data_IF_361485090455
#
_entry.id   IF_361485090455
#
_cell.length_a   1.000
_cell.length_b   1.000
_cell.length_c   1.000
_cell.angle_alpha   90.00
_cell.angle_beta   90.00
_cell.angle_gamma   90.00
#
_symmetry.space_group_name_H-M   'P 1'
#
loop_
_entity.id
_entity.type
_entity.pdbx_description
1 polymer ?
#
# COMPACT_ATOMS: atom_id res chain seq x y z
N UNK A 1 -12.30 21.95 -1.81
CA UNK A 1 -12.41 22.84 -1.15
C UNK A 1 -11.70 23.66 -0.66
N UNK A 2 -10.47 22.92 -0.16
CA UNK A 2 -9.35 23.88 0.50
C UNK A 2 -8.64 24.97 -0.45
N UNK A 3 -8.32 24.40 -1.43
CA UNK A 3 -7.50 24.72 -2.38
C UNK A 3 -8.40 26.28 -3.26
N UNK A 4 -9.63 26.16 -3.47
CA UNK A 4 -10.49 27.70 -3.92
C UNK A 4 -10.86 28.31 -3.00
N UNK A 5 -11.23 27.60 -1.74
CA UNK A 5 -12.18 28.39 -1.02
C UNK A 5 -11.42 28.46 0.87
N UNK A 6 -10.30 27.83 1.10
CA UNK A 6 -9.64 27.93 2.12
C UNK A 6 -10.34 27.12 3.44
N UNK A 7 -11.47 26.25 2.97
CA UNK A 7 -12.20 25.05 4.05
C UNK A 7 -11.51 23.80 3.83
N UNK A 8 -11.49 23.53 4.93
CA UNK A 8 -10.92 22.36 5.26
C UNK A 8 -11.82 21.29 5.43
N UNK A 9 -11.54 20.03 4.61
CA UNK A 9 -12.18 18.98 3.77
C UNK A 9 -11.20 18.11 3.84
N UNK A 10 -12.30 16.40 4.09
CA UNK A 10 -11.14 15.56 4.28
C UNK A 10 -12.05 14.90 2.71
N UNK A 11 -11.08 15.03 1.96
CA UNK A 11 -11.37 14.12 0.06
C UNK A 11 -11.27 13.13 0.22
N UNK A 12 -12.22 11.85 -0.04
CA UNK A 12 -11.80 10.87 -0.09
C UNK A 12 -12.45 10.00 -1.74
N UNK A 13 -11.76 9.95 -2.32
CA UNK A 13 -12.17 9.97 -4.20
C UNK A 13 -11.78 8.38 -4.06
N UNK A 14 -12.45 7.99 -4.97
CA UNK A 14 -12.67 6.33 -5.20
C UNK A 14 -12.40 5.89 -6.10
N UNK A 15 -11.78 4.81 -6.87
CA UNK A 15 -12.10 4.66 -8.01
C UNK A 15 -11.10 3.30 -8.94
N UNK A 16 -11.56 2.71 -9.92
CA UNK A 16 -10.62 1.53 -10.00
C UNK A 16 -8.78 1.86 -10.41
N UNK A 17 -8.04 1.14 -9.41
CA UNK A 17 -6.64 1.11 -9.47
C UNK A 17 -6.11 1.13 -10.70
N UNK A 18 -6.30 0.41 -11.73
CA UNK A 18 -6.17 0.32 -12.99
C UNK A 18 -6.19 1.53 -14.07
N UNK A 19 -7.59 1.68 -13.64
CA UNK A 19 -7.85 3.09 -14.57
C UNK A 19 -7.66 4.51 -14.16
N UNK A 20 -7.64 4.62 -12.91
CA UNK A 20 -7.70 5.95 -12.49
C UNK A 20 -6.34 6.61 -12.64
N UNK A 21 -5.16 6.62 -12.46
CA UNK A 21 -4.10 7.33 -12.75
C UNK A 21 -3.96 7.35 -14.37
N UNK A 22 -4.19 5.98 -15.22
CA UNK A 22 -4.38 5.81 -16.44
C UNK A 22 -5.48 7.00 -17.47
N UNK A 23 -6.57 7.81 -16.89
CA UNK A 23 -7.83 8.22 -17.11
C UNK A 23 -6.97 9.65 -16.49
N UNK A 24 -7.16 10.19 -15.37
CA UNK A 24 -7.00 11.30 -15.06
C UNK A 24 -5.77 11.81 -14.58
N UNK A 25 -4.63 11.07 -14.64
CA UNK A 25 -3.34 11.32 -13.74
C UNK A 25 -3.37 12.93 -14.72
N UNK A 26 -3.84 13.38 -15.85
CA UNK A 26 -3.21 14.94 -15.69
C UNK A 26 -4.11 15.83 -14.49
N UNK A 27 -5.43 15.63 -14.33
CA UNK A 27 -6.31 16.06 -12.95
C UNK A 27 -5.71 15.89 -12.05
N UNK A 28 -5.00 14.70 -11.47
CA UNK A 28 -3.95 14.07 -10.61
C UNK A 28 -2.98 15.17 -10.24
N UNK A 29 -2.06 15.49 -11.13
CA UNK A 29 -1.00 16.54 -11.18
C UNK A 29 -1.34 17.87 -10.89
N UNK A 30 -2.85 18.14 -11.37
CA UNK A 30 -3.17 19.48 -11.14
C UNK A 30 -3.51 19.79 -9.97
N UNK A 31 -4.12 18.57 -9.26
CA UNK A 31 -4.68 18.57 -7.69
C UNK A 31 -3.35 18.90 -7.27
N UNK A 32 -2.00 17.80 -7.41
CA UNK A 32 -1.01 17.71 -6.75
C UNK A 32 -0.49 19.65 -6.81
N UNK A 33 -0.18 20.08 -7.96
CA UNK A 33 0.39 21.58 -8.32
C UNK A 33 -0.80 22.57 -7.53
N UNK A 34 -2.25 21.91 -7.55
CA UNK A 34 -2.96 23.17 -6.55
C UNK A 34 -2.88 22.78 -5.27
N UNK A 35 -1.92 22.23 -4.41
CA UNK A 35 -1.60 22.27 -3.17
C UNK A 35 -3.21 21.36 -2.41
N UNK A 36 -3.53 20.68 -3.06
CA UNK A 36 -4.84 20.02 -2.83
C UNK A 36 -4.37 18.44 -2.06
N UNK A 37 -5.30 18.64 -0.81
CA UNK A 37 -4.97 17.38 0.12
C UNK A 37 -6.27 16.50 0.41
N UNK A 38 -5.52 14.94 0.83
CA UNK A 38 -6.93 14.16 0.66
C UNK A 38 -6.34 13.11 0.06
N UNK A 39 -7.06 12.04 0.11
CA UNK A 39 -6.93 10.39 -0.07
C UNK A 39 -7.39 9.95 -1.69
N UNK A 40 -6.89 9.15 -2.13
CA UNK A 40 -7.00 8.81 -3.76
C UNK A 40 -6.81 7.18 -3.42
N UNK A 41 -8.05 6.58 -3.50
CA UNK A 41 -8.35 5.92 -2.73
C UNK A 41 -8.74 4.45 -4.18
N UNK A 42 -7.45 3.88 -4.62
CA UNK A 42 -7.73 2.61 -6.13
C UNK A 42 -8.10 1.65 -5.43
N UNK A 43 -9.08 1.04 -5.61
CA UNK A 43 -10.18 -0.08 -5.45
C UNK A 43 -9.76 -1.11 -6.48
N UNK A 44 -10.04 -2.43 -5.74
CA UNK A 44 -10.40 -3.49 -6.65
C UNK A 44 -8.72 -4.08 -7.61
N UNK A 45 -7.73 -3.43 -6.62
CA UNK A 45 -6.01 -3.40 -6.63
C UNK A 45 -5.63 -5.34 -6.88
N UNK A 46 -6.57 -6.09 -6.52
CA UNK A 46 -6.16 -7.10 -6.26
C UNK A 46 -5.85 -7.83 -7.40
N UNK A 47 -4.63 -8.45 -7.82
CA UNK A 47 -4.50 -9.10 -8.87
C UNK A 47 -5.07 -10.63 -8.97
N UNK A 48 -5.25 -11.43 -7.82
CA UNK A 48 -6.04 -12.57 -7.33
C UNK A 48 -6.87 -12.22 -7.64
N UNK A 49 -8.13 -11.42 -7.26
CA UNK A 49 -9.57 -11.98 -7.28
C UNK A 49 -9.63 -11.11 -8.47
N UNK A 50 -9.47 -10.53 -9.56
CA UNK A 50 -9.82 -10.34 -10.50
C UNK A 50 -9.41 -11.09 -12.26
N UNK A 51 -9.20 -11.94 -11.70
CA UNK A 51 -8.12 -12.77 -12.91
C UNK A 51 -8.96 -13.55 -14.12
N UNK A 52 -10.62 -13.40 -13.47
CA UNK A 52 -11.96 -13.49 -14.70
C UNK A 52 -11.87 -12.44 -15.01
N UNK A 53 -12.04 -10.99 -14.49
CA UNK A 53 -12.52 -9.91 -15.26
C UNK A 53 -11.54 -9.24 -16.55
N UNK A 54 -10.65 -10.01 -16.91
CA UNK A 54 -9.56 -9.42 -17.72
C UNK A 54 -8.61 -8.83 -17.34
N UNK A 55 -7.53 -8.88 -18.60
CA UNK A 55 -6.10 -8.51 -18.04
C UNK A 55 -6.09 -6.40 -18.12
N UNK A 56 -7.11 -5.99 -18.36
CA UNK A 56 -7.61 -4.19 -18.16
C UNK A 56 -7.52 -4.40 -16.58
N UNK A 57 -8.00 -5.32 -16.01
CA UNK A 57 -8.56 -5.06 -14.58
C UNK A 57 -7.32 -5.00 -13.47
N UNK A 58 -6.65 -5.88 -13.93
CA UNK A 58 -5.09 -6.35 -13.38
C UNK A 58 -4.62 -5.43 -13.11
N UNK A 59 -4.43 -4.61 -11.98
CA UNK A 59 -3.53 -3.21 -11.69
C UNK A 59 -2.31 -3.99 -11.46
N UNK A 60 -0.64 -3.36 -11.90
CA UNK A 60 0.37 -3.73 -11.61
C UNK A 60 1.34 -2.80 -11.52
N UNK A 61 0.55 -1.40 -12.47
CA UNK A 61 1.51 -0.06 -12.26
C UNK A 61 1.32 1.06 -11.95
N UNK A 62 -0.02 1.32 -11.41
CA UNK A 62 -0.82 2.41 -10.80
C UNK A 62 0.32 2.87 -9.90
N UNK A 63 0.91 2.76 -8.95
CA UNK A 63 2.28 3.04 -8.00
C UNK A 63 3.29 3.54 -8.94
N UNK A 64 3.90 3.06 -9.95
CA UNK A 64 4.56 3.77 -10.60
C UNK A 64 4.46 5.09 -11.31
N UNK A 65 2.81 5.28 -11.57
CA UNK A 65 2.70 6.12 -11.84
C UNK A 65 1.86 7.66 -10.92
N UNK A 66 2.09 6.54 -9.61
CA UNK A 66 2.12 7.76 -8.72
C UNK A 66 3.29 8.35 -8.22
N UNK A 67 4.49 7.64 -8.25
CA UNK A 67 5.83 7.63 -7.34
C UNK A 67 6.22 8.72 -8.79
N UNK A 68 6.08 9.16 -9.87
CA UNK A 68 6.17 10.32 -10.89
C UNK A 68 5.85 11.63 -9.96
N UNK A 69 4.76 11.78 -9.38
CA UNK A 69 4.05 13.24 -8.92
C UNK A 69 4.74 13.42 -7.30
N UNK A 70 5.44 14.58 -7.11
CA UNK A 70 6.41 14.50 -6.90
C UNK A 70 5.35 14.62 -4.41
N UNK A 71 4.30 15.13 -4.98
CA UNK A 71 3.94 15.10 -3.19
C UNK A 71 2.82 14.33 -3.34
N UNK A 72 2.65 13.16 -4.39
CA UNK A 72 1.78 11.83 -4.16
C UNK A 72 2.55 10.99 -3.04
N UNK A 73 1.86 10.88 -2.13
CA UNK A 73 2.54 9.97 -0.91
C UNK A 73 1.88 8.60 -1.61
N UNK A 74 2.20 7.20 -1.04
CA UNK A 74 1.53 6.00 -2.07
C UNK A 74 1.16 4.35 -0.99
N UNK A 75 0.90 3.98 -0.94
CA UNK A 75 0.63 3.16 -0.39
C UNK A 75 0.21 1.60 -1.04
N UNK A 76 0.26 0.34 -0.95
CA UNK A 76 -0.62 -1.10 -1.02
C UNK A 76 -0.57 -1.72 0.50
N UNK A 77 -1.53 -1.13 1.00
CA UNK A 77 -1.41 -2.15 2.16
C UNK A 77 -2.40 -3.51 2.13
N UNK A 78 -2.24 -4.28 2.83
CA UNK A 78 -2.49 -6.05 2.49
C UNK A 78 -3.82 -5.82 3.90
N UNK A 79 -3.25 -5.80 4.86
CA UNK A 79 -4.08 -5.70 6.43
C UNK A 79 -4.94 -4.33 6.71
N UNK A 80 -6.53 -4.31 7.10
CA UNK A 80 -6.75 -3.49 7.78
C UNK A 80 -6.14 -2.05 8.77
N UNK A 81 -4.81 -2.70 9.54
CA UNK A 81 -4.27 -2.52 10.95
C UNK A 81 -3.53 -1.37 9.81
N UNK A 82 -3.04 -1.82 8.70
CA UNK A 82 -1.81 -0.92 7.78
C UNK A 82 -2.69 0.19 7.67
N UNK A 83 -3.63 -0.15 6.42
CA UNK A 83 -4.52 1.27 6.01
C UNK A 83 -4.91 2.09 7.44
N UNK A 84 -5.79 1.45 8.69
CA UNK A 84 -5.42 2.75 9.71
C UNK A 84 -4.12 3.43 10.23
N UNK A 85 -3.25 2.78 10.02
CA UNK A 85 -1.91 3.87 10.47
C UNK A 85 -1.88 4.91 9.70
N UNK A 86 -1.93 4.26 7.85
CA UNK A 86 -1.66 5.15 7.05
C UNK A 86 -2.50 6.47 7.42
N UNK A 87 -4.01 5.97 7.54
CA UNK A 87 -4.93 7.15 6.61
C UNK A 87 -4.98 8.21 8.34
N UNK A 88 -4.19 7.26 9.50
CA UNK A 88 -3.79 8.18 10.78
C UNK A 88 -2.76 9.18 10.48
N UNK A 89 -1.68 8.46 9.83
CA UNK A 89 -0.64 9.63 9.66
C UNK A 89 -0.62 10.45 8.49
N UNK A 90 -1.78 9.88 7.63
CA UNK A 90 -2.15 11.28 6.22
C UNK A 90 -2.99 12.43 6.75
N UNK A 91 -3.74 12.06 8.03
CA UNK A 91 -4.73 12.81 8.21
C UNK A 91 -3.74 13.95 9.16
N UNK A 92 -3.03 13.42 9.97
CA UNK A 92 -2.18 14.18 10.51
C UNK A 92 -1.30 15.16 9.98
N UNK A 93 -0.67 14.64 9.00
CA UNK A 93 0.40 15.17 7.93
C UNK A 93 -0.31 16.73 7.52
N UNK A 94 -1.58 16.05 6.80
CA UNK A 94 -2.38 16.53 5.61
C UNK A 94 -3.42 18.43 7.02
N UNK A 95 -3.97 17.55 7.51
CA UNK A 95 -4.56 18.50 8.18
C UNK A 95 -3.69 19.22 9.89
N UNK A 96 -3.26 18.49 10.55
CA UNK A 96 -2.60 19.05 12.02
C UNK A 96 -1.54 19.60 11.39
N UNK A 97 -0.65 19.42 10.19
CA UNK A 97 0.70 19.65 10.22
C UNK A 97 0.77 20.69 8.76
N UNK A 98 -0.29 20.54 8.19
CA UNK A 98 -0.87 21.42 6.32
C UNK A 98 0.35 20.74 5.67
N UNK A 99 0.83 20.11 5.79
CA UNK A 99 2.23 19.36 5.10
C UNK A 99 1.05 19.44 3.42
N UNK A 100 1.89 19.65 2.33
CA UNK A 100 1.65 20.05 1.18
C UNK A 100 1.83 18.32 0.40
N UNK A 101 0.85 17.30 0.51
CA UNK A 101 0.75 16.36 0.11
C UNK A 101 -0.52 16.10 0.03
N UNK A 102 -0.82 14.56 -0.94
CA UNK A 102 -2.18 13.62 -0.80
C UNK A 102 -1.65 12.32 -0.52
N UNK A 103 -2.27 11.71 -0.57
CA UNK A 103 -2.24 9.99 -0.68
C UNK A 103 -2.73 9.23 -1.70
N UNK A 104 -2.27 8.02 -2.56
CA UNK A 104 -2.82 7.10 -3.39
C UNK A 104 -2.89 5.98 -2.62
N UNK A 105 -3.72 5.15 -1.94
CA UNK A 105 -4.15 3.66 -1.48
C UNK A 105 -4.61 2.70 -2.01
N UNK A 106 -4.39 1.64 -2.25
CA UNK A 106 -4.53 0.71 -3.02
C UNK A 106 -5.57 -0.26 -1.97
N UNK A 107 -6.79 -0.33 -2.31
CA UNK A 107 -7.22 -1.55 -1.62
C UNK A 107 -7.95 -2.77 -2.63
N UNK A 108 -8.64 -3.89 -1.71
CA UNK A 108 -8.92 -5.22 -2.47
C UNK A 108 -10.48 -5.29 -1.83
N UNK A 109 -10.87 -6.05 -2.91
CA UNK A 109 -12.36 -5.99 -2.95
C UNK A 109 -12.26 -7.84 -2.01
N UNK A 110 -11.34 -8.03 -1.86
CA UNK A 110 -11.43 -9.67 -1.35
C UNK A 110 -11.67 -9.73 0.02
N UNK A 111 -12.55 -10.42 0.62
CA UNK A 111 -12.44 -10.82 2.38
C UNK A 111 -12.02 -12.32 3.11
N UNK A 112 -10.89 -11.78 3.48
CA UNK A 112 -10.11 -12.77 3.93
C UNK A 112 -9.47 -12.41 5.83
N UNK A 113 -9.02 -13.47 6.40
CA UNK A 113 -8.91 -13.33 7.80
C UNK A 113 -7.62 -11.95 7.95
N UNK A 114 -7.71 -11.27 8.77
CA UNK A 114 -7.03 -10.45 9.24
C UNK A 114 -6.07 -10.61 10.34
N UNK A 115 -4.63 -10.86 10.78
CA UNK A 115 -4.39 -11.02 11.85
C UNK A 115 -3.87 -9.48 12.79
N UNK A 116 -3.94 -9.94 14.14
CA UNK A 116 -3.86 -8.60 15.05
C UNK A 116 -2.06 -7.73 14.44
N UNK A 117 -2.38 -6.81 14.90
CA UNK A 117 -1.06 -5.85 14.45
C UNK A 117 -0.05 -5.85 15.55
N UNK A 118 1.17 -6.14 14.31
CA UNK A 118 2.33 -6.27 15.16
C UNK A 118 2.45 -5.71 16.02
N UNK A 119 3.62 -6.07 17.29
CA UNK A 119 4.11 -5.04 18.47
C UNK A 119 5.08 -3.79 17.20
N UNK A 120 5.17 -2.46 17.88
CA UNK A 120 5.68 -2.00 17.28
C UNK A 120 6.44 -1.71 15.52
N UNK A 121 4.94 -2.36 15.09
CA UNK A 121 5.22 -2.16 13.42
C UNK A 121 5.38 -0.83 12.83
N UNK A 122 4.33 0.06 13.51
CA UNK A 122 3.57 1.26 13.09
C UNK A 122 5.01 1.90 12.17
N UNK A 123 5.81 2.26 12.34
CA UNK A 123 7.16 3.27 12.02
C UNK A 123 7.71 2.18 10.61
N UNK A 124 7.77 0.97 10.78
CA UNK A 124 7.84 -0.13 9.37
C UNK A 124 6.78 -0.05 8.25
N UNK A 125 5.52 0.07 8.99
CA UNK A 125 4.47 0.49 8.04
C UNK A 125 4.29 1.60 7.06
N UNK A 126 4.67 2.64 7.69
CA UNK A 126 4.76 4.19 7.67
C UNK A 126 6.42 4.35 6.06
N UNK A 127 7.06 3.92 7.18
CA UNK A 127 8.38 3.39 6.16
C UNK A 127 8.15 3.05 4.90
N UNK A 128 7.44 2.11 4.46
CA UNK A 128 7.09 1.05 3.36
C UNK A 128 7.38 -0.51 3.64
N UNK A 129 8.53 -1.10 5.21
CA UNK A 129 8.82 -2.43 4.94
C UNK A 129 9.00 -2.77 6.75
N UNK A 130 8.32 -3.54 7.27
CA UNK A 130 7.94 -3.88 8.79
C UNK A 130 8.55 -5.89 8.85
N UNK A 131 9.16 -6.42 9.73
CA UNK A 131 9.17 -7.50 9.86
C UNK A 131 7.89 -8.10 10.30
N UNK A 132 6.80 -9.17 9.38
CA UNK A 132 6.42 -9.17 9.90
C UNK A 132 6.14 -10.68 10.58
N UNK A 133 7.02 -12.19 10.19
CA UNK A 133 7.17 -13.48 10.61
C UNK A 133 8.27 -13.62 10.42
N UNK A 134 9.04 -14.36 11.15
CA UNK A 134 10.25 -15.23 11.60
C UNK A 134 9.91 -16.96 11.35
N UNK A 135 10.52 -17.54 10.11
CA UNK A 135 10.38 -18.95 10.44
C UNK A 135 11.95 -19.48 10.68
N UNK A 136 12.10 -20.08 12.26
CA UNK A 136 13.11 -20.73 12.49
C UNK A 136 13.10 -22.08 12.65
N UNK A 137 13.34 -23.13 11.74
CA UNK A 137 14.14 -24.27 11.73
C UNK A 137 14.88 -25.04 12.00
N UNK A 138 16.09 -23.87 12.43
CA UNK A 138 17.51 -24.27 12.60
C UNK A 138 17.96 -24.59 11.38
N UNK A 139 17.38 -24.48 10.24
CA UNK A 139 17.63 -24.72 8.75
C UNK A 139 19.37 -24.13 8.54
N UNK A 140 19.75 -24.60 7.72
CA UNK A 140 21.12 -24.26 7.11
C UNK A 140 21.55 -23.31 6.33
N UNK A 141 20.20 -23.07 5.44
CA UNK A 141 20.14 -21.52 5.10
C UNK A 141 19.24 -20.81 5.28
N UNK A 142 18.97 -19.27 5.80
CA UNK A 142 17.88 -18.36 6.07
C UNK A 142 17.96 -17.25 4.76
N UNK A 143 16.49 -17.42 4.23
CA UNK A 143 16.52 -16.12 3.19
C UNK A 143 14.99 -15.17 3.60
N UNK A 144 15.41 -14.49 2.63
CA UNK A 144 14.36 -13.22 3.31
C UNK A 144 13.31 -12.87 2.19
N UNK A 145 12.10 -12.98 2.46
CA UNK A 145 10.83 -13.16 1.87
C UNK A 145 10.22 -11.98 1.67
N UNK A 146 10.26 -10.75 0.60
CA UNK A 146 9.37 -9.68 0.76
C UNK A 146 7.98 -9.94 -0.25
N UNK A 147 6.82 -9.26 0.47
CA UNK A 147 5.93 -9.47 -0.03
C UNK A 147 4.70 -8.32 0.20
N UNK A 148 3.79 -8.15 -0.81
CA UNK A 148 3.07 -6.45 -0.82
C UNK A 148 2.12 -6.48 -1.65
N UNK A 149 0.76 -6.15 -0.70
CA UNK A 149 -0.46 -6.25 -1.29
C UNK A 149 -1.11 -7.49 -1.09
N UNK A 150 -1.94 -7.76 -2.52
CA UNK A 150 -2.42 -9.42 -2.88
C UNK A 150 -1.34 -10.26 -2.60
N UNK A 151 -0.30 -10.04 -3.44
CA UNK A 151 0.78 -11.23 -3.10
C UNK A 151 1.34 -11.72 -1.73
N UNK A 152 1.22 -10.67 -0.87
CA UNK A 152 1.53 -11.12 0.66
C UNK A 152 1.05 -12.19 1.06
N UNK A 153 -0.44 -12.38 0.30
CA UNK A 153 -1.12 -13.97 1.00
C UNK A 153 -0.81 -15.17 0.09
N UNK A 154 -0.22 -15.04 -0.66
CA UNK A 154 0.35 -15.76 -1.70
C UNK A 154 2.05 -16.48 -1.47
N UNK A 155 2.53 -15.44 -0.97
CA UNK A 155 3.82 -15.46 -0.76
C UNK A 155 3.84 -16.58 0.92
N UNK A 156 2.88 -15.91 2.06
CA UNK A 156 3.01 -16.03 3.08
C UNK A 156 2.69 -17.73 2.91
N UNK A 157 1.64 -18.18 2.12
CA UNK A 157 1.31 -20.04 1.91
C UNK A 157 2.71 -20.72 1.31
N UNK A 158 2.93 -19.88 -0.23
CA UNK A 158 4.72 -20.50 -0.14
C UNK A 158 5.74 -20.87 0.89
N UNK A 159 5.31 -19.54 1.82
CA UNK A 159 6.65 -19.71 3.02
C UNK A 159 6.11 -20.86 4.09
N UNK A 160 4.67 -21.53 4.24
CA UNK A 160 4.56 -22.03 5.16
C UNK A 160 5.15 -24.16 4.10
N UNK A 161 4.78 -23.69 2.81
CA UNK A 161 5.36 -25.18 2.41
C UNK A 161 6.89 -25.18 2.39
N UNK A 162 7.64 -24.03 2.05
CA UNK A 162 9.01 -24.01 2.41
C UNK A 162 9.49 -24.55 3.19
N UNK A 163 8.99 -23.66 4.56
CA UNK A 163 9.01 -24.50 5.94
C UNK A 163 8.86 -25.55 6.25
N UNK A 164 7.78 -26.33 5.81
CA UNK A 164 7.47 -27.89 6.52
C UNK A 164 7.79 -28.90 5.36
N UNK A 165 8.04 -28.75 3.83
CA UNK A 165 8.75 -29.90 3.10
C UNK A 165 9.94 -29.91 3.19
N UNK A 166 10.92 -28.27 3.11
CA UNK A 166 12.29 -28.71 2.51
C UNK A 166 12.87 -27.67 4.07
N UNK A 167 12.49 -27.47 4.88
CA UNK A 167 13.45 -27.12 6.26
C UNK A 167 14.04 -26.15 6.39
N UNK A 168 13.29 -24.71 5.49
CA UNK A 168 14.08 -23.45 4.83
C UNK A 168 13.66 -23.00 5.82
N UNK A 169 14.55 -21.86 6.60
CA UNK A 169 14.44 -20.87 7.29
C UNK A 169 14.56 -19.48 6.41
N UNK A 170 13.29 -18.70 7.28
CA UNK A 170 12.91 -17.23 6.77
C UNK A 170 12.46 -16.27 7.23
N UNK A 171 13.17 -14.64 6.81
CA UNK A 171 11.91 -13.85 7.58
C UNK A 171 10.98 -13.25 6.30
N UNK A 172 10.18 -13.09 7.02
CA UNK A 172 8.97 -12.58 6.00
C UNK A 172 8.56 -10.74 6.01
N UNK A 173 9.21 -10.17 5.41
CA UNK A 173 8.88 -8.88 5.51
C UNK A 173 7.87 -8.19 4.27
N UNK A 174 6.77 -7.79 5.02
CA UNK A 174 5.93 -7.16 4.83
C UNK A 174 6.14 -5.66 4.29
N UNK A 175 6.53 -5.79 2.59
CA UNK A 175 6.14 -4.33 2.09
C UNK A 175 4.73 -3.46 1.86
N UNK A 176 4.68 -2.34 2.70
CA UNK A 176 3.65 -1.40 2.32
C UNK A 176 3.70 -0.91 1.42
N UNK A 177 5.16 -0.50 0.79
CA UNK A 177 5.07 0.08 -0.22
C UNK A 177 6.73 0.32 -0.91
N UNK A 178 6.86 0.22 -2.25
CA UNK A 178 8.76 0.30 -2.24
C UNK A 178 8.85 1.86 -2.43
N UNK A 179 7.78 2.65 -3.35
CA UNK A 179 8.37 3.81 -3.26
C UNK A 179 8.81 4.85 -2.27
N UNK A 180 7.61 4.72 -0.88
CA UNK A 180 8.66 5.38 0.06
C UNK A 180 10.08 4.49 0.68
N UNK A 181 10.78 3.67 0.31
CA UNK A 181 11.78 2.94 0.80
C UNK A 181 12.86 3.31 -0.38
N UNK A 182 12.63 4.07 -1.31
CA UNK A 182 13.15 4.84 -2.36
C UNK A 182 13.57 6.06 -1.66
N UNK A 183 12.40 7.06 -0.70
CA UNK A 183 12.68 7.92 -0.34
C UNK A 183 13.72 8.42 0.97
N UNK A 184 13.92 7.41 1.64
CA UNK A 184 14.73 7.30 2.91
C UNK A 184 16.15 7.45 2.27
#
# INVERSE_FOLDING_TARGET
>A
SYTNHDIEMIPIYTFYSMFGFQRVMDLIWAAGDSQSRGFLIGATAGRTTLAGEGLQHQDGHSHLLASTIPNCISYDPTFAYELAVILREGLGRMHEKQENIFYYITVMNENYKHPAIPKDCEKGILKGMYLFKEFNNKGKIKIQLLGCGAILREMLAAAEILSKDYGVDFDVWRVTIYNELRRD
#
